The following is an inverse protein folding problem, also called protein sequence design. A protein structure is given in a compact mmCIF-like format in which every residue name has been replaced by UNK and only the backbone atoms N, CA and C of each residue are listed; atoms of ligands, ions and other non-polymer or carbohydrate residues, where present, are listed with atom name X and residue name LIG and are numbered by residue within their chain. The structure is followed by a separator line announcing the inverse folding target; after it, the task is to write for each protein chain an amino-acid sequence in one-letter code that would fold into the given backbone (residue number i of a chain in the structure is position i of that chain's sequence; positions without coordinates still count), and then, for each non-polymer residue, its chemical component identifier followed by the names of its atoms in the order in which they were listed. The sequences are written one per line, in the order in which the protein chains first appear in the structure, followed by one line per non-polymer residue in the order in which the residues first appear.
data_IF_025424699334
#
_entry.id   IF_025424699334
#
_cell.length_a   1.000
_cell.length_b   1.000
_cell.length_c   1.000
_cell.angle_alpha   90.00
_cell.angle_beta   90.00
_cell.angle_gamma   90.00
#
_symmetry.space_group_name_H-M   'P 1'
#
loop_
_entity.id
_entity.type
_entity.pdbx_description
1 polymer ?
#
# COMPACT_ATOMS: atom_id res chain seq x y z
N UNK A 1 -11.46 34.10 8.05
CA UNK A 1 -10.91 32.54 7.82
C UNK A 1 -12.38 32.02 7.94
N UNK A 2 -13.32 31.86 6.73
CA UNK A 2 -14.38 31.42 6.44
C UNK A 2 -14.83 29.45 7.32
N UNK A 3 -15.20 29.32 8.20
CA UNK A 3 -15.11 27.95 9.00
C UNK A 3 -16.15 27.10 8.26
N UNK A 4 -15.51 26.87 6.89
CA UNK A 4 -16.47 25.27 6.61
C UNK A 4 -16.70 24.38 7.23
N UNK A 5 -18.13 24.55 7.84
CA UNK A 5 -18.45 22.98 8.33
C UNK A 5 -18.27 22.13 7.25
N UNK A 6 -17.11 21.25 7.26
CA UNK A 6 -17.02 19.93 6.71
C UNK A 6 -16.60 19.25 7.54
N UNK A 7 -17.50 18.05 7.86
CA UNK A 7 -17.30 16.92 8.67
C UNK A 7 -16.96 15.75 7.23
N UNK A 8 -15.74 15.04 7.80
CA UNK A 8 -15.01 14.26 7.16
C UNK A 8 -14.74 12.53 7.79
N UNK A 9 -15.34 11.47 6.97
CA UNK A 9 -15.63 10.61 8.03
C UNK A 9 -14.91 9.56 7.28
N UNK A 10 -13.71 9.17 8.57
CA UNK A 10 -12.90 7.74 8.20
C UNK A 10 -13.52 6.38 8.60
N UNK A 11 -14.47 6.34 9.43
CA UNK A 11 -15.21 5.10 9.30
C UNK A 11 -16.80 5.74 9.18
N UNK A 12 -17.69 4.29 8.68
CA UNK A 12 -19.08 5.07 8.41
C UNK A 12 -19.74 5.53 9.84
N UNK A 13 -20.40 6.64 9.83
CA UNK A 13 -20.70 7.34 10.68
C UNK A 13 -21.96 6.73 11.35
N UNK A 14 -22.56 5.35 11.12
CA UNK A 14 -23.92 4.96 11.25
C UNK A 14 -23.39 3.57 11.08
N UNK A 15 -24.18 2.84 11.65
CA UNK A 15 -23.84 1.27 11.74
C UNK A 15 -24.05 0.19 10.17
N UNK A 16 -22.87 -0.33 9.83
CA UNK A 16 -22.92 -1.27 8.65
C UNK A 16 -22.03 -2.42 8.65
N UNK A 17 -23.23 -3.11 8.43
CA UNK A 17 -22.62 -4.72 8.61
C UNK A 17 -21.64 -5.06 7.54
N UNK A 18 -21.79 -4.58 6.31
CA UNK A 18 -20.68 -4.56 5.45
C UNK A 18 -19.00 -4.70 6.20
N UNK A 19 -19.42 -2.87 6.27
CA UNK A 19 -18.15 -2.89 7.03
C UNK A 19 -17.65 -3.45 8.03
N UNK A 20 -17.98 -3.95 9.00
CA UNK A 20 -17.78 -4.68 10.47
C UNK A 20 -17.11 -6.43 10.15
N UNK A 21 -17.98 -6.67 9.20
CA UNK A 21 -17.39 -7.98 8.49
C UNK A 21 -16.54 -8.19 7.81
N UNK A 22 -15.89 -6.94 6.85
CA UNK A 22 -14.66 -7.06 6.15
C UNK A 22 -13.74 -6.37 6.96
N UNK A 23 -14.10 -5.38 7.84
CA UNK A 23 -13.04 -4.80 9.39
C UNK A 23 -12.71 -6.30 9.99
N UNK A 24 -13.27 -7.08 10.30
CA UNK A 24 -13.11 -8.55 11.55
C UNK A 24 -12.72 -9.50 10.71
N UNK A 25 -12.85 -9.21 9.55
CA UNK A 25 -11.92 -10.19 8.44
C UNK A 25 -10.26 -10.44 8.49
N UNK A 26 -10.51 -8.63 8.16
CA UNK A 26 -8.82 -8.15 7.91
C UNK A 26 -8.50 -8.08 9.34
N UNK A 27 -8.91 -7.94 10.79
CA UNK A 27 -8.23 -7.96 11.90
C UNK A 27 -7.86 -9.56 12.01
N UNK A 28 -8.65 -9.98 12.08
CA UNK A 28 -8.54 -11.79 12.28
C UNK A 28 -7.12 -12.58 11.48
N UNK A 29 -7.15 -11.78 10.06
CA UNK A 29 -6.21 -12.14 9.70
C UNK A 29 -4.76 -11.33 10.33
N UNK A 30 -5.07 -10.62 10.30
CA UNK A 30 -3.60 -9.45 11.23
C UNK A 30 -2.42 -9.90 12.69
N UNK A 31 -4.06 -10.75 13.30
CA UNK A 31 -4.05 -11.37 14.63
C UNK A 31 -3.61 -13.01 14.15
N UNK A 32 -3.04 -13.79 13.37
CA UNK A 32 -2.68 -14.40 12.89
C UNK A 32 -1.20 -14.77 13.44
N UNK A 33 -0.79 -15.41 14.03
CA UNK A 33 1.04 -15.81 14.33
C UNK A 33 1.49 -15.65 12.76
N UNK A 34 2.80 -15.69 12.69
CA UNK A 34 3.96 -15.83 11.59
C UNK A 34 3.99 -17.07 10.88
N UNK A 35 3.58 -17.39 9.75
CA UNK A 35 3.79 -18.42 9.02
C UNK A 35 3.94 -18.62 7.95
N UNK A 36 5.23 -18.85 7.75
CA UNK A 36 5.77 -18.74 6.20
C UNK A 36 5.33 -19.63 5.22
N UNK A 37 4.33 -20.49 5.13
CA UNK A 37 3.56 -20.91 4.87
C UNK A 37 2.50 -20.27 4.19
N UNK A 38 2.02 -19.65 4.75
CA UNK A 38 0.68 -18.93 4.69
C UNK A 38 1.17 -17.21 5.19
N UNK A 39 2.02 -16.44 4.37
CA UNK A 39 2.78 -15.05 4.82
C UNK A 39 1.65 -14.49 4.57
N UNK A 40 1.37 -13.36 5.45
CA UNK A 40 0.24 -12.22 5.39
C UNK A 40 0.73 -11.42 4.43
N UNK A 41 0.38 -10.56 3.43
CA UNK A 41 1.33 -9.30 2.47
C UNK A 41 -0.04 -8.52 2.36
N UNK A 42 0.42 -7.03 2.83
CA UNK A 42 -0.64 -6.28 2.47
C UNK A 42 -0.05 -5.22 1.35
N UNK A 43 -0.65 -4.92 0.74
CA UNK A 43 -0.68 -3.65 -0.32
C UNK A 43 -1.36 -2.66 -0.71
N UNK A 44 -0.85 -1.68 -1.16
CA UNK A 44 -1.50 -0.24 -1.64
C UNK A 44 -0.39 0.14 -2.69
N UNK A 45 -1.20 1.28 -3.21
CA UNK A 45 -0.56 1.76 -4.45
C UNK A 45 -1.00 3.97 -4.11
N UNK A 46 0.13 4.22 -4.37
CA UNK A 46 0.17 6.19 -4.22
C UNK A 46 1.02 6.57 -5.87
N UNK A 47 0.25 7.24 -6.10
CA UNK A 47 0.51 8.13 -7.72
C UNK A 47 1.48 9.03 -7.00
N UNK A 48 2.38 9.38 -7.47
CA UNK A 48 3.56 10.32 -7.74
C UNK A 48 3.77 11.69 -9.22
N UNK A 49 3.34 12.52 -9.01
CA UNK A 49 3.70 13.44 -9.85
C UNK A 49 5.16 13.67 -10.28
N UNK A 50 5.97 13.44 -11.66
CA UNK A 50 7.19 13.60 -11.77
C UNK A 50 7.52 14.87 -12.15
N UNK A 51 8.62 16.07 -11.91
CA UNK A 51 8.73 17.44 -11.99
C UNK A 51 10.50 17.25 -12.64
N UNK A 52 10.30 17.96 -13.47
CA UNK A 52 12.15 17.99 -13.95
C UNK A 52 12.53 19.65 -13.47
N UNK A 53 13.37 19.79 -13.16
CA UNK A 53 14.08 20.81 -12.73
C UNK A 53 14.79 21.68 -13.96
N UNK A 54 13.99 22.80 -14.04
CA UNK A 54 14.31 23.95 -15.59
C UNK A 54 15.34 24.33 -15.35
N UNK A 55 16.31 24.51 -14.32
CA UNK A 55 17.21 25.12 -13.93
C UNK A 55 18.41 24.27 -12.79
N UNK A 56 19.64 23.99 -13.37
CA UNK A 56 20.50 22.97 -12.19
C UNK A 56 20.86 23.03 -10.81
N UNK A 57 20.46 22.70 -9.87
CA UNK A 57 20.35 23.45 -9.07
C UNK A 57 21.56 23.72 -8.50
N UNK A 58 21.85 24.27 -7.65
CA UNK A 58 23.18 24.80 -6.96
C UNK A 58 23.87 23.97 -6.03
N UNK A 59 25.06 22.94 -5.54
CA UNK A 59 24.47 22.41 -4.25
C UNK A 59 24.99 22.98 -3.23
N UNK A 60 24.64 22.75 -1.90
CA UNK A 60 24.83 23.33 -0.68
C UNK A 60 26.47 23.45 -0.29
N UNK A 61 27.15 24.95 0.39
CA UNK A 61 28.12 24.79 0.82
C UNK A 61 28.41 25.01 2.10
N UNK A 62 29.63 25.00 2.83
CA UNK A 62 29.16 25.34 4.06
C UNK A 62 28.47 26.80 4.54
N UNK A 63 28.38 27.73 3.69
CA UNK A 63 27.92 28.93 4.49
C UNK A 63 26.69 29.24 4.10
N UNK A 64 26.00 28.22 2.56
CA UNK A 64 24.92 28.35 1.51
C UNK A 64 24.02 27.23 1.69
N UNK A 65 22.98 26.87 2.21
CA UNK A 65 22.20 25.75 1.82
C UNK A 65 22.34 25.40 0.30
N UNK A 66 21.56 23.95 0.06
CA UNK A 66 20.69 24.08 -1.64
C UNK A 66 20.36 24.64 -2.17
N UNK A 67 20.52 25.56 -3.47
CA UNK A 67 19.63 26.34 -4.04
C UNK A 67 19.13 25.42 -5.33
N UNK A 68 17.72 25.98 -5.01
CA UNK A 68 16.93 24.98 -6.43
C UNK A 68 16.09 26.16 -6.79
N UNK A 69 15.25 26.12 -7.73
CA UNK A 69 14.74 26.98 -8.56
C UNK A 69 12.66 26.64 -8.36
N UNK A 70 12.23 27.77 -8.21
CA UNK A 70 10.96 27.43 -7.79
C UNK A 70 10.49 26.90 -9.10
N UNK A 71 10.89 27.52 -10.60
CA UNK A 71 10.15 26.97 -11.61
C UNK A 71 10.22 25.24 -11.62
N UNK A 72 9.39 24.21 -12.15
CA UNK A 72 9.87 23.12 -12.27
C UNK A 72 8.78 22.92 -13.88
N UNK A 73 9.09 21.72 -14.43
CA UNK A 73 8.89 21.15 -15.80
C UNK A 73 7.71 20.11 -15.43
N UNK A 74 6.41 19.86 -15.51
CA UNK A 74 5.50 18.55 -15.73
C UNK A 74 6.12 17.54 -16.47
N UNK A 75 6.61 16.38 -15.67
CA UNK A 75 6.92 14.99 -16.81
C UNK A 75 6.11 14.29 -17.20
N UNK A 76 4.98 14.26 -16.36
CA UNK A 76 3.47 13.35 -15.77
C UNK A 76 3.60 12.71 -14.74
N UNK A 77 3.10 11.49 -14.62
CA UNK A 77 3.14 10.98 -13.44
C UNK A 77 3.28 9.22 -13.57
N UNK A 78 3.85 9.07 -12.10
CA UNK A 78 4.38 7.39 -11.56
C UNK A 78 3.12 6.71 -10.91
N UNK A 79 3.45 5.45 -10.53
CA UNK A 79 2.80 4.77 -9.91
C UNK A 79 3.33 4.12 -8.73
N UNK A 80 3.54 4.63 -7.54
CA UNK A 80 4.05 3.52 -6.70
C UNK A 80 3.32 2.48 -6.44
N UNK A 81 3.89 1.07 -6.24
CA UNK A 81 3.35 0.02 -5.34
C UNK A 81 4.34 -0.50 -4.11
N UNK A 82 3.39 -0.84 -3.00
CA UNK A 82 3.84 -0.88 -1.94
C UNK A 82 3.58 -2.18 -1.55
N UNK A 83 4.31 -3.34 -1.18
CA UNK A 83 4.38 -4.64 -0.65
C UNK A 83 4.65 -4.55 0.92
N UNK A 84 4.10 -5.14 1.76
CA UNK A 84 4.91 -5.26 3.34
C UNK A 84 4.28 -6.65 3.73
N UNK A 85 5.56 -7.69 4.49
CA UNK A 85 4.87 -8.51 5.13
C UNK A 85 5.05 -8.22 6.46
N UNK A 86 4.31 -7.73 7.20
CA UNK A 86 4.38 -7.26 8.63
C UNK A 86 5.89 -7.71 9.68
N UNK A 87 5.05 -8.99 9.86
CA UNK A 87 5.54 -9.98 10.44
C UNK A 87 6.65 -10.79 10.29
N UNK A 88 7.51 -10.12 8.86
CA UNK A 88 8.39 -10.83 8.71
C UNK A 88 9.46 -9.40 9.12
N UNK A 89 8.73 -8.16 9.09
CA UNK A 89 9.74 -7.18 8.26
C UNK A 89 10.13 -7.01 7.81
N UNK A 90 9.25 -7.39 6.52
CA UNK A 90 9.71 -7.12 5.05
C UNK A 90 8.95 -6.28 3.92
N UNK A 91 9.41 -5.62 3.06
CA UNK A 91 8.69 -4.44 1.83
C UNK A 91 9.33 -4.72 0.60
N UNK A 92 9.15 -4.12 0.40
CA UNK A 92 9.59 -3.96 -1.30
C UNK A 92 8.42 -2.86 -2.14
N UNK A 93 9.01 -1.86 -2.81
CA UNK A 93 8.68 -0.39 -3.46
C UNK A 93 9.13 -1.20 -4.91
N UNK A 94 7.69 -1.19 -5.83
CA UNK A 94 7.88 -0.80 -7.10
C UNK A 94 7.25 -0.11 -7.77
N UNK A 95 7.75 0.54 -9.41
CA UNK A 95 7.59 1.94 -9.29
C UNK A 95 7.04 1.80 -11.15
N UNK A 96 6.31 1.93 -11.31
CA UNK A 96 5.49 1.66 -12.94
C UNK A 96 5.18 3.93 -13.41
N UNK A 97 4.92 3.40 -14.25
CA UNK A 97 4.17 4.54 -15.14
C UNK A 97 2.68 4.49 -15.01
N UNK A 98 2.06 3.56 -14.95
CA UNK A 98 0.76 3.01 -15.25
C UNK A 98 -0.14 2.33 -14.12
N UNK A 99 -1.09 2.59 -13.26
CA UNK A 99 -1.59 1.73 -12.20
C UNK A 99 -2.94 1.47 -13.16
N UNK A 100 -3.17 0.18 -13.71
CA UNK A 100 -3.89 -0.57 -14.48
C UNK A 100 -4.24 -1.65 -13.88
N UNK A 101 -5.20 -2.78 -14.26
CA UNK A 101 -5.15 -4.11 -13.45
C UNK A 101 -4.49 -5.14 -14.14
N UNK A 102 -3.58 -5.14 -14.83
CA UNK A 102 -2.54 -5.40 -15.57
C UNK A 102 -1.39 -5.31 -14.94
N UNK A 103 -1.04 -4.10 -14.62
CA UNK A 103 0.19 -3.61 -13.99
C UNK A 103 0.19 -4.04 -12.16
N UNK A 104 -1.23 -4.04 -11.88
CA UNK A 104 -1.45 -4.90 -10.53
C UNK A 104 -1.44 -6.52 -10.66
N UNK A 105 -1.72 -7.31 -11.37
CA UNK A 105 -1.72 -8.49 -11.54
C UNK A 105 -0.11 -8.92 -11.88
N UNK A 106 0.35 -8.15 -12.29
CA UNK A 106 1.85 -8.48 -12.85
C UNK A 106 2.82 -8.25 -11.87
N UNK A 107 2.44 -7.30 -11.12
CA UNK A 107 3.54 -7.10 -9.76
C UNK A 107 3.11 -7.97 -8.76
N UNK A 108 1.93 -8.17 -8.40
CA UNK A 108 1.48 -9.78 -7.43
C UNK A 108 1.86 -11.39 -8.15
N UNK A 109 1.67 -11.72 -9.64
CA UNK A 109 2.41 -12.77 -10.27
C UNK A 109 4.54 -12.51 -9.48
N UNK A 110 4.77 -11.54 -10.08
CA UNK A 110 6.02 -11.59 -9.31
C UNK A 110 6.53 -11.95 -8.24
N UNK A 111 5.63 -11.05 -7.58
CA UNK A 111 6.24 -11.59 -5.69
C UNK A 111 5.80 -13.40 -5.70
N UNK A 112 4.48 -14.01 -6.19
CA UNK A 112 4.27 -15.18 -5.92
C UNK A 112 5.10 -15.77 -6.32
N UNK A 113 5.79 -15.66 -7.94
CA UNK A 113 6.56 -17.21 -8.48
C UNK A 113 8.22 -16.97 -7.70
N UNK A 114 8.39 -15.16 -7.20
CA UNK A 114 9.43 -14.83 -6.52
C UNK A 114 9.76 -15.14 -5.28
N UNK A 115 9.26 -13.88 -4.82
CA UNK A 115 10.24 -14.39 -2.96
C UNK A 115 8.90 -15.42 -2.91
N UNK A 116 8.00 -15.12 -2.86
CA UNK A 116 6.61 -16.13 -2.22
C UNK A 116 6.70 -18.17 -3.32
N UNK A 117 7.68 -18.07 -4.17
CA UNK A 117 7.67 -19.55 -4.79
C UNK A 117 6.91 -20.36 -4.00
N UNK A 118 7.79 -20.36 -2.52
CA UNK A 118 7.71 -21.85 -2.08
C UNK A 118 6.80 -21.92 -1.13
N UNK A 119 5.86 -20.68 -0.96
CA UNK A 119 4.86 -20.76 -0.10
C UNK A 119 3.87 -21.40 -0.37
N UNK A 120 2.89 -21.99 0.46
CA UNK A 120 1.26 -22.70 0.06
C UNK A 120 0.29 -21.59 -0.33
N UNK A 121 0.48 -20.15 -0.02
CA UNK A 121 -0.55 -19.64 -0.21
C UNK A 121 -0.32 -18.17 0.60
N UNK A 122 -0.61 -17.13 0.09
CA UNK A 122 -0.51 -15.41 0.13
C UNK A 122 -1.72 -15.24 0.78
N UNK A 123 -1.95 -14.63 1.88
CA UNK A 123 -3.17 -13.91 2.55
C UNK A 123 -3.02 -12.83 2.06
N UNK A 124 -3.45 -12.06 0.80
CA UNK A 124 -3.25 -10.82 0.46
C UNK A 124 -4.53 -10.03 1.20
N UNK A 125 -3.93 -8.83 1.83
CA UNK A 125 -4.63 -7.23 2.01
C UNK A 125 -4.40 -6.58 1.17
N UNK A 126 -5.66 -6.17 0.93
CA UNK A 126 -5.13 -4.99 -0.19
C UNK A 126 -7.01 -4.08 0.30
N UNK A 127 -6.83 -3.31 -1.02
CA UNK A 127 -8.17 -2.71 -0.69
C UNK A 127 -9.34 -2.88 -1.69
N UNK A 128 -10.32 -2.61 -1.69
CA UNK A 128 -11.47 -2.90 -2.58
C UNK A 128 -11.53 -2.40 -3.95
N UNK A 129 -10.33 -2.33 -4.58
CA UNK A 129 -10.70 -1.95 -5.95
C UNK A 129 -10.80 -2.67 -6.93
N UNK A 130 -11.37 -2.08 -8.10
CA UNK A 130 -11.53 -2.92 -8.90
C UNK A 130 -10.38 -3.34 -10.02
N UNK A 131 -9.22 -3.12 -9.61
CA UNK A 131 -7.99 -3.53 -9.76
C UNK A 131 -7.89 -5.13 -9.36
N UNK A 132 -8.23 -4.79 -7.89
CA UNK A 132 -7.39 -6.27 -7.03
C UNK A 132 -8.50 -7.57 -7.33
N UNK A 133 -8.53 -8.11 -8.09
CA UNK A 133 -9.40 -9.36 -8.77
C UNK A 133 -8.61 -10.18 -9.27
N UNK A 134 -9.52 -11.64 -9.38
CA UNK A 134 -9.07 -12.80 -9.77
C UNK A 134 -9.03 -12.39 -10.57
N UNK A 135 -9.81 -11.63 -12.12
CA UNK A 135 -10.17 -11.57 -13.25
C UNK A 135 -8.50 -10.72 -13.72
N UNK A 136 -8.34 -9.81 -13.02
CA UNK A 136 -6.52 -9.04 -13.46
C UNK A 136 -5.82 -10.09 -13.82
N UNK A 137 -5.72 -11.39 -13.05
CA UNK A 137 -5.24 -12.28 -13.70
C UNK A 137 -5.28 -13.01 -14.95
N UNK A 138 -6.36 -13.30 -15.16
CA UNK A 138 -7.14 -13.58 -16.50
C UNK A 138 -6.92 -12.72 -17.56
N UNK A 139 -6.91 -11.28 -16.95
CA UNK A 139 -6.57 -10.45 -18.21
C UNK A 139 -5.40 -10.39 -18.39
N UNK A 140 -4.45 -10.71 -17.96
CA UNK A 140 -2.96 -10.26 -17.69
C UNK A 140 -2.05 -11.72 -18.26
N UNK A 141 -2.57 -12.92 -18.31
CA UNK A 141 -2.08 -14.11 -18.24
C UNK A 141 -2.79 -15.24 -18.96
N UNK A 142 -2.25 -16.25 -19.37
CA UNK A 142 -3.22 -17.51 -20.20
C UNK A 142 -3.81 -17.88 -19.09
N UNK A 143 -4.95 -18.78 -19.66
CA UNK A 143 -6.10 -19.00 -18.19
C UNK A 143 -5.38 -19.98 -17.32
N UNK A 144 -4.57 -21.02 -17.97
CA UNK A 144 -3.90 -21.75 -17.03
C UNK A 144 -3.01 -21.21 -15.82
N UNK A 145 -2.22 -20.44 -16.29
CA UNK A 145 -1.14 -20.25 -15.33
C UNK A 145 -1.89 -18.49 -14.62
N UNK A 146 -3.01 -18.21 -15.23
CA UNK A 146 -3.94 -17.40 -14.07
C UNK A 146 -4.41 -17.81 -12.95
N UNK A 147 -5.09 -19.28 -13.37
CA UNK A 147 -5.85 -19.92 -12.81
C UNK A 147 -5.00 -20.37 -11.38
N UNK A 148 -3.66 -20.86 -11.86
CA UNK A 148 -2.10 -21.16 -11.08
C UNK A 148 -2.23 -20.23 -10.03
N UNK A 149 -1.82 -18.98 -10.00
CA UNK A 149 -1.67 -17.62 -9.90
C UNK A 149 -2.79 -17.83 -8.77
N UNK A 150 -3.98 -17.66 -9.50
CA UNK A 150 -4.85 -16.91 -8.13
C UNK A 150 -5.40 -18.03 -7.12
N UNK A 151 -5.38 -19.52 -7.09
CA UNK A 151 -5.77 -20.65 -6.61
C UNK A 151 -4.49 -20.05 -5.35
N UNK A 152 -3.11 -19.68 -5.24
CA UNK A 152 -2.24 -19.18 -4.53
C UNK A 152 -2.51 -17.71 -3.41
N UNK A 153 -3.50 -17.34 -3.84
CA UNK A 153 -3.69 -16.21 -3.28
C UNK A 153 -4.87 -16.31 -2.50
N UNK A 154 -5.22 -16.04 -0.60
CA UNK A 154 -6.06 -15.24 -0.16
C UNK A 154 -6.70 -14.13 -0.17
N UNK A 155 -7.33 -13.58 -0.49
CA UNK A 155 -8.04 -12.18 -0.87
C UNK A 155 -8.97 -11.89 0.83
N UNK A 156 -8.56 -10.73 1.53
CA UNK A 156 -8.66 -9.92 2.43
C UNK A 156 -9.16 -8.38 1.79
N UNK A 157 -10.32 -7.92 2.19
CA UNK A 157 -10.41 -6.62 1.53
C UNK A 157 -10.88 -5.42 2.93
N UNK A 158 -10.15 -4.65 2.63
CA UNK A 158 -10.42 -3.92 3.38
C UNK A 158 -11.63 -3.51 3.15
N UNK A 159 -11.99 -2.73 4.38
CA UNK A 159 -13.88 -1.97 4.30
C UNK A 159 -13.51 -1.08 3.54
N UNK A 160 -15.00 -0.39 2.87
CA UNK A 160 -14.81 1.16 2.48
C UNK A 160 -14.90 2.00 3.33
N UNK A 161 -13.77 2.92 3.57
CA UNK A 161 -13.39 3.61 4.89
C UNK A 161 -12.70 2.50 5.73
N UNK A 162 -12.05 1.74 5.19
CA UNK A 162 -11.40 1.00 6.26
C UNK A 162 -9.65 1.11 5.54
N UNK A 163 -9.03 2.03 5.07
CA UNK A 163 -7.93 1.85 4.68
C UNK A 163 -7.20 1.86 5.54
N UNK A 164 -7.30 2.61 7.12
CA UNK A 164 -6.24 2.61 8.08
C UNK A 164 -6.28 0.81 8.86
N UNK A 165 -6.69 0.26 8.05
CA UNK A 165 -6.54 -1.44 8.43
C UNK A 165 -5.37 -1.95 7.60
N UNK A 166 -4.95 -1.26 6.66
CA UNK A 166 -4.10 -2.17 5.64
C UNK A 166 -2.63 -1.30 6.18
N UNK A 167 -2.00 -2.24 6.12
CA UNK A 167 -0.56 -1.96 6.96
C UNK A 167 0.54 -1.46 5.80
N UNK A 168 0.13 -1.32 4.22
CA UNK A 168 0.86 -1.10 3.55
C UNK A 168 0.22 0.75 2.95
N UNK A 169 -0.44 1.17 3.96
CA UNK A 169 -0.63 2.49 4.00
C UNK A 169 0.38 2.88 5.09
N UNK A 170 0.45 2.68 6.13
CA UNK A 170 1.77 3.49 6.73
C UNK A 170 3.01 3.05 6.35
N UNK A 171 3.46 2.19 5.52
CA UNK A 171 4.75 2.05 4.80
C UNK A 171 4.87 2.95 3.63
N UNK A 172 3.73 3.78 2.92
CA UNK A 172 3.66 4.46 2.12
C UNK A 172 3.82 5.83 2.77
N UNK A 173 3.35 5.96 3.66
CA UNK A 173 3.25 7.24 4.86
C UNK A 173 4.58 7.43 4.62
N UNK A 174 5.42 6.12 5.39
CA UNK A 174 6.81 6.29 6.10
C UNK A 174 7.54 6.52 4.61
N UNK A 175 7.83 5.95 3.50
CA UNK A 175 8.14 6.04 2.21
C UNK A 175 7.87 7.90 1.83
N UNK A 176 6.74 8.21 2.03
CA UNK A 176 6.39 9.68 1.14
C UNK A 176 7.28 10.32 2.13
N UNK A 177 7.49 10.07 3.35
CA UNK A 177 8.15 11.15 4.64
C UNK A 177 9.57 11.14 4.32
N UNK A 178 10.02 10.02 4.07
CA UNK A 178 11.36 9.84 4.28
C UNK A 178 12.08 10.11 2.75
N UNK A 179 11.79 9.49 1.66
CA UNK A 179 12.08 9.47 0.46
C UNK A 179 11.45 9.98 -0.15
N UNK A 180 10.70 10.64 -0.58
CA UNK A 180 9.84 11.55 -1.89
C UNK A 180 8.76 12.90 -1.20
N UNK A 181 8.49 13.67 -0.28
CA UNK A 181 8.54 14.46 0.31
C UNK A 181 9.71 15.33 0.25
N UNK A 182 9.65 16.64 -0.65
CA UNK A 182 10.31 17.60 -0.90
C UNK A 182 11.29 17.37 -1.78
N UNK A 183 11.16 16.38 -2.55
CA UNK A 183 11.92 16.14 -3.86
C UNK A 183 11.40 16.27 -4.79
N UNK A 184 12.16 16.03 -6.11
CA UNK A 184 11.89 16.33 -7.51
C UNK A 184 12.33 15.03 -7.84
N UNK A 185 11.44 14.11 -8.90
CA UNK A 185 11.96 13.31 -9.78
C UNK A 185 11.16 13.52 -11.12
N UNK A 186 12.62 13.79 -11.89
CA UNK A 186 12.29 13.90 -13.27
C UNK A 186 11.64 12.71 -14.02
N UNK A 187 11.92 11.39 -13.54
CA UNK A 187 11.59 10.64 -14.63
C UNK A 187 11.35 9.43 -13.70
N UNK A 188 10.94 7.91 -14.05
CA UNK A 188 10.52 6.85 -13.25
C UNK A 188 11.78 6.03 -12.97
N UNK A 189 12.91 6.58 -13.59
CA UNK A 189 14.16 5.46 -13.21
C UNK A 189 14.83 5.94 -11.86
N UNK A 190 14.63 7.56 -11.97
CA UNK A 190 15.42 8.28 -10.37
C UNK A 190 14.32 7.87 -9.36
N UNK A 191 13.14 7.61 -9.48
CA UNK A 191 12.60 7.91 -8.39
C UNK A 191 12.81 5.70 -7.79
N UNK A 192 12.78 4.97 -8.99
CA UNK A 192 12.95 3.91 -9.19
C UNK A 192 14.16 3.25 -7.62
N UNK A 193 15.13 4.07 -8.15
CA UNK A 193 16.73 4.08 -7.75
C UNK A 193 16.25 4.37 -6.22
N UNK A 194 15.70 5.55 -6.10
CA UNK A 194 15.59 6.17 -4.57
C UNK A 194 14.99 5.26 -3.68
N UNK A 195 13.34 4.75 -4.33
CA UNK A 195 12.46 4.20 -3.41
C UNK A 195 12.84 2.68 -3.35
N UNK A 196 14.07 2.45 -4.26
CA UNK A 196 14.84 0.85 -3.93
C UNK A 196 15.69 1.19 -2.91
N UNK A 197 16.46 1.95 -3.18
CA UNK A 197 17.44 2.65 -1.76
C UNK A 197 16.97 2.32 -0.51
N UNK A 198 15.93 3.26 -0.54
CA UNK A 198 15.01 3.39 0.69
C UNK A 198 14.34 1.80 1.20
N UNK A 199 14.08 0.91 -0.05
CA UNK A 199 13.50 -0.67 0.47
C UNK A 199 14.76 -1.09 1.20
N UNK A 200 15.79 -1.27 0.74
CA UNK A 200 17.16 -1.61 0.74
C UNK A 200 17.54 -0.95 2.63
N UNK A 201 17.61 0.10 3.09
CA UNK A 201 17.82 0.54 4.00
C UNK A 201 16.96 0.40 5.31
N UNK A 202 15.48 0.21 5.06
CA UNK A 202 14.34 -0.22 5.72
C UNK A 202 14.44 -1.56 5.90
N UNK A 203 14.43 -2.44 4.67
CA UNK A 203 14.78 -3.71 5.12
C UNK A 203 15.82 -4.07 6.29
N UNK A 204 16.99 -3.64 5.85
CA UNK A 204 18.34 -3.62 6.59
C UNK A 204 18.09 -3.31 7.90
N UNK A 205 17.35 -2.20 8.57
CA UNK A 205 17.21 -1.95 9.83
C UNK A 205 15.98 -2.51 10.75
N UNK A 206 14.98 -3.50 9.62
CA UNK A 206 14.36 -4.15 10.22
C UNK A 206 13.22 -3.26 11.27
N UNK A 207 13.18 -2.30 10.95
CA UNK A 207 11.56 -1.88 11.32
C UNK A 207 10.69 -1.62 10.81
N UNK A 208 9.71 -2.32 11.48
CA UNK A 208 8.69 -3.13 11.65
C UNK A 208 7.08 -2.05 12.22
N UNK A 209 5.96 -2.49 11.57
CA UNK A 209 4.93 -1.95 11.92
C UNK A 209 4.67 -2.60 13.42
N UNK A 210 4.21 -1.92 14.39
CA UNK A 210 3.75 -2.33 15.71
C UNK A 210 2.02 -2.57 15.49
N UNK A 211 1.21 -3.38 15.15
CA UNK A 211 0.24 -2.99 15.27
C UNK A 211 -0.71 -4.05 16.25
N UNK A 212 -1.64 -2.95 16.55
CA UNK A 212 -1.79 -3.03 18.32
C UNK A 212 -3.83 -3.06 18.32
N UNK A 213 -4.18 -2.60 17.46
CA UNK A 213 -5.73 -3.03 16.92
C UNK A 213 -6.34 -4.70 16.39
N UNK A 214 -7.14 -5.06 17.79
CA UNK A 214 -7.53 -6.33 17.66
C UNK A 214 -9.13 -6.39 17.58
N UNK A 215 -9.59 -7.64 17.28
CA UNK A 215 -11.16 -7.51 17.20
C UNK A 215 -11.99 -7.23 18.50
N UNK A 216 -11.69 -7.70 19.49
CA UNK A 216 -11.70 -7.35 20.89
C UNK A 216 -11.90 -5.63 21.25
N UNK A 217 -10.76 -5.08 20.37
CA UNK A 217 -10.66 -3.84 20.66
C UNK A 217 -11.64 -2.75 19.62
N UNK A 218 -12.13 -3.37 18.29
CA UNK A 218 -12.64 -3.03 17.36
C UNK A 218 -13.85 -2.75 18.27
N UNK A 219 -14.69 -3.93 18.79
CA UNK A 219 -15.62 -4.11 19.23
C UNK A 219 -16.02 -2.99 20.19
N UNK A 220 -15.26 -3.24 21.25
CA UNK A 220 -15.42 -1.93 21.80
C UNK A 220 -15.20 -0.69 21.57
N UNK A 221 -14.43 -0.09 21.15
CA UNK A 221 -13.71 1.17 20.54
C UNK A 221 -14.71 1.45 19.24
N UNK A 222 -15.49 0.73 18.30
CA UNK A 222 -15.96 0.92 17.32
C UNK A 222 -17.68 0.73 17.16
N UNK A 223 -17.84 0.38 18.33
CA UNK A 223 -19.24 0.26 18.58
C UNK A 223 -20.72 0.47 18.20
N UNK A 224 -20.41 1.81 17.78
CA UNK A 224 -20.94 2.21 16.57
C UNK A 224 -21.37 1.75 15.72
N UNK A 225 -20.82 1.27 14.64
CA UNK A 225 -20.45 0.65 13.34
C UNK A 225 -21.30 -0.12 13.42
N UNK A 226 -21.36 -1.38 14.54
CA UNK A 226 -22.13 -2.64 14.35
C UNK A 226 -23.90 -2.48 14.81
N UNK A 227 -24.32 -3.01 13.79
CA UNK A 227 -25.59 -3.09 13.57
C UNK A 227 -26.61 -3.42 15.19
N UNK A 228 -27.45 -3.31 15.74
CA UNK A 228 -28.34 -3.50 16.94
C UNK A 228 -29.16 -4.13 16.01
N UNK A 229 -29.38 -5.50 16.25
CA UNK A 229 -30.63 -6.56 16.41
C UNK A 229 -31.74 -5.93 17.06
N UNK A 230 -32.59 -5.17 16.38
CA UNK A 230 -33.70 -4.98 16.48
C UNK A 230 -34.78 -6.47 16.14
N UNK A 231 -34.71 -7.20 17.66
CA UNK A 231 -36.22 -8.24 17.36
C UNK A 231 -37.10 -7.48 16.98
#
# INVERSE_FOLDING_TARGET
MTNRKIEYWVIPPEADAEFVGAMEDVLEVHEKPYDARYPVLNMDEQPVQLLKETRRPIPATKEHGKRVDYEYERAGTANIFMFTEPLAGWREVSVRKTKTKVDWAIETARLLEGRYAKCEKVLLVCDNLNTHTKGAFYEAFEPQRARELVRRIEFHHTPKHGSWLNVAENELSSLTRQCVAGRRFGDVEALREETAAWCSDVNSTQRGVDWQMKIDDARTKLKSVYPTNKL
#
